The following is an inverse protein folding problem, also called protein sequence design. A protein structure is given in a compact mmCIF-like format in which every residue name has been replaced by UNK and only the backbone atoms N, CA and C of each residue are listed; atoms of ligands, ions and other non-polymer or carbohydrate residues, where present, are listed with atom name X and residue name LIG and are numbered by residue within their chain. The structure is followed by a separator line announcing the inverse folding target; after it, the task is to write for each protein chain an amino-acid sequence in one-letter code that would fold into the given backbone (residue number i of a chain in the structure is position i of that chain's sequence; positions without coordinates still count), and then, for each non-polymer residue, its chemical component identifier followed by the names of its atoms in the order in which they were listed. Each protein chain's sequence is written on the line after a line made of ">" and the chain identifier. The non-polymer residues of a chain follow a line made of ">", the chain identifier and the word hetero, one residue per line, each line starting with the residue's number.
data_IF_906533723809
#
_entry.id   IF_906533723809
#
_cell.length_a   1.000
_cell.length_b   1.000
_cell.length_c   1.000
_cell.angle_alpha   90.00
_cell.angle_beta   90.00
_cell.angle_gamma   90.00
#
_symmetry.space_group_name_H-M   'P 1'
#
loop_
_entity.id
_entity.type
_entity.pdbx_description
1 polymer ?
#
# COMPACT_ATOMS: atom_id res chain seq x y z
N UNK A 1 -18.26 20.37 42.87
CA UNK A 1 -17.30 20.23 41.52
C UNK A 1 -17.10 19.36 41.47
N UNK A 2 -16.01 18.15 41.98
CA UNK A 2 -16.17 16.88 41.94
C UNK A 2 -17.03 15.72 41.76
N UNK A 3 -18.24 15.99 42.25
CA UNK A 3 -19.72 14.95 41.81
C UNK A 3 -19.85 15.56 40.39
N UNK A 4 -19.81 16.59 39.89
CA UNK A 4 -20.43 17.23 38.75
C UNK A 4 -18.74 16.45 37.67
N UNK A 5 -17.46 17.13 38.09
CA UNK A 5 -16.79 16.17 36.89
C UNK A 5 -17.33 14.84 36.77
N UNK A 6 -17.19 13.91 37.91
CA UNK A 6 -17.55 12.89 37.77
C UNK A 6 -18.51 12.29 37.08
N UNK A 7 -20.21 12.56 37.28
CA UNK A 7 -21.09 12.88 35.97
C UNK A 7 -20.52 13.27 34.96
N UNK A 8 -19.80 14.05 34.51
CA UNK A 8 -19.60 14.25 32.78
C UNK A 8 -18.66 13.22 32.84
N UNK A 9 -17.80 12.78 33.20
CA UNK A 9 -17.25 11.36 32.95
C UNK A 9 -17.58 10.32 32.34
N UNK A 10 -18.68 10.02 33.03
CA UNK A 10 -19.57 8.98 33.25
C UNK A 10 -20.44 9.19 32.12
N UNK A 11 -21.24 10.11 31.78
CA UNK A 11 -22.04 10.71 30.89
C UNK A 11 -21.04 10.45 29.54
N UNK A 12 -19.72 10.93 29.30
CA UNK A 12 -18.57 10.92 28.21
C UNK A 12 -18.87 9.65 28.00
N UNK A 13 -18.58 8.38 28.68
CA UNK A 13 -18.50 7.11 28.89
C UNK A 13 -19.36 6.64 28.13
N UNK A 14 -20.61 6.93 28.70
CA UNK A 14 -22.07 6.10 27.98
C UNK A 14 -22.04 6.76 26.19
N UNK A 15 -21.59 8.10 26.18
CA UNK A 15 -21.82 8.96 24.99
C UNK A 15 -20.82 7.90 24.18
N UNK A 16 -19.60 7.80 24.09
CA UNK A 16 -18.51 7.16 23.25
C UNK A 16 -18.83 5.65 23.48
N UNK A 17 -19.18 5.11 24.32
CA UNK A 17 -20.02 3.55 24.07
C UNK A 17 -20.98 3.25 23.51
N UNK A 18 -21.87 4.25 23.00
CA UNK A 18 -22.97 4.32 22.40
C UNK A 18 -22.27 4.88 20.63
N UNK A 19 -21.66 5.90 20.20
CA UNK A 19 -21.31 6.09 19.21
C UNK A 19 -20.27 4.82 18.96
N UNK A 20 -18.69 4.30 19.39
CA UNK A 20 -18.14 3.00 19.17
C UNK A 20 -19.55 1.61 18.94
N UNK A 21 -20.65 2.14 19.46
CA UNK A 21 -21.41 0.48 19.08
C UNK A 21 -22.41 0.63 18.11
N UNK A 22 -22.22 1.49 17.89
CA UNK A 22 -23.33 2.02 16.54
C UNK A 22 -22.44 2.16 15.11
N UNK A 23 -20.73 2.51 15.41
CA UNK A 23 -19.89 2.16 14.08
C UNK A 23 -18.87 1.02 13.72
N UNK A 24 -19.51 0.16 14.75
CA UNK A 24 -19.45 -1.37 14.76
C UNK A 24 -19.93 -2.05 13.21
N UNK A 25 -19.32 -2.95 12.88
CA UNK A 25 -19.80 -3.84 11.43
C UNK A 25 -21.26 -4.19 11.69
N UNK A 26 -21.98 -3.97 10.70
CA UNK A 26 -23.22 -5.15 10.72
C UNK A 26 -23.11 -6.45 10.34
N UNK A 27 -23.84 -7.54 10.85
CA UNK A 27 -22.91 -8.76 10.47
C UNK A 27 -24.48 -9.73 10.52
N UNK A 28 -25.75 -9.13 10.67
CA UNK A 28 -26.74 -9.68 10.56
C UNK A 28 -27.56 -8.58 9.91
N UNK A 29 -28.08 -9.06 9.15
CA UNK A 29 -29.77 -8.14 8.39
C UNK A 29 -29.62 -7.51 7.14
N UNK A 30 -29.97 -7.09 6.67
CA UNK A 30 -30.10 -6.42 4.75
C UNK A 30 -29.75 -5.08 4.47
N UNK A 31 -28.96 -4.98 3.74
CA UNK A 31 -28.33 -3.27 3.09
C UNK A 31 -28.77 -3.61 1.94
N UNK A 32 -28.78 -1.97 1.71
CA UNK A 32 -29.28 -1.74 0.02
C UNK A 32 -27.98 -1.18 -0.10
N UNK A 33 -27.51 -1.88 -1.69
CA UNK A 33 -25.99 -1.43 -1.80
C UNK A 33 -26.53 -1.67 -3.51
N UNK A 34 -25.68 -1.08 -4.69
CA UNK A 34 -25.67 -0.73 -5.85
C UNK A 34 -25.31 -2.05 -6.27
N UNK A 35 -26.14 -3.18 -6.05
CA UNK A 35 -26.42 -4.63 -6.80
C UNK A 35 -27.31 -4.93 -7.64
N UNK A 36 -26.98 -5.59 -9.07
CA UNK A 36 -28.37 -5.91 -9.86
C UNK A 36 -29.15 -6.90 -9.41
N UNK A 37 -28.79 -7.97 -8.39
CA UNK A 37 -29.39 -9.20 -7.73
C UNK A 37 -28.84 -9.35 -6.34
N UNK A 38 -29.62 -10.11 -5.79
CA UNK A 38 -29.51 -10.38 -4.45
C UNK A 38 -28.12 -11.31 -3.71
N UNK A 39 -27.46 -10.25 -2.94
CA UNK A 39 -25.56 -11.29 -2.54
C UNK A 39 -25.70 -11.42 -1.22
N UNK A 40 -25.41 -12.94 -1.09
CA UNK A 40 -25.39 -13.12 0.26
C UNK A 40 -24.26 -12.78 1.04
N UNK A 41 -23.81 -12.20 2.17
CA UNK A 41 -22.68 -12.27 2.55
C UNK A 41 -22.34 -12.93 4.44
N UNK A 42 -21.89 -14.49 4.25
CA UNK A 42 -22.01 -15.08 5.64
C UNK A 42 -20.43 -14.89 6.19
N UNK A 43 -20.67 -14.09 7.63
CA UNK A 43 -19.43 -13.89 8.60
C UNK A 43 -19.22 -14.95 9.42
N UNK A 44 -18.27 -16.10 9.19
CA UNK A 44 -17.57 -17.47 10.12
C UNK A 44 -17.02 -16.83 11.31
N UNK A 45 -17.24 -18.39 11.96
CA UNK A 45 -17.10 -17.43 13.96
C UNK A 45 -14.96 -16.88 14.33
N UNK A 46 -14.29 -17.03 12.87
CA UNK A 46 -13.44 -16.41 12.88
C UNK A 46 -13.32 -14.78 12.58
N UNK A 47 -14.71 -14.41 11.85
CA UNK A 47 -14.95 -12.93 11.51
C UNK A 47 -14.73 -12.71 9.54
N UNK A 48 -14.39 -14.03 8.87
CA UNK A 48 -13.64 -14.07 7.54
C UNK A 48 -15.42 -13.92 6.99
N UNK A 49 -15.16 -12.67 6.15
CA UNK A 49 -16.36 -12.35 5.28
C UNK A 49 -16.45 -13.96 4.11
N UNK A 50 -17.51 -14.18 3.78
CA UNK A 50 -18.03 -15.41 2.46
C UNK A 50 -18.62 -14.64 1.46
N UNK A 51 -18.60 -13.98 0.33
CA UNK A 51 -19.54 -13.05 -0.13
C UNK A 51 -19.89 -14.12 -1.65
N UNK A 52 -21.41 -14.44 -1.63
CA UNK A 52 -21.47 -14.94 -2.84
C UNK A 52 -22.41 -14.29 -3.68
N UNK A 53 -22.10 -14.40 -4.95
CA UNK A 53 -23.07 -13.36 -6.11
C UNK A 53 -22.60 -13.84 -6.98
N UNK A 54 -24.06 -13.71 -7.71
CA UNK A 54 -24.25 -14.43 -9.35
C UNK A 54 -23.15 -13.85 -10.30
N UNK A 55 -22.60 -12.47 -10.09
CA UNK A 55 -21.75 -11.77 -10.84
C UNK A 55 -21.16 -11.20 -10.55
N UNK A 56 -19.78 -11.10 -11.41
CA UNK A 56 -18.37 -10.60 -10.89
C UNK A 56 -18.56 -8.99 -10.51
N UNK A 57 -19.95 -8.17 -11.21
CA UNK A 57 -19.95 -7.06 -10.80
C UNK A 57 -20.63 -6.60 -9.51
N UNK A 58 -21.33 -7.30 -9.11
CA UNK A 58 -22.47 -7.81 -8.00
C UNK A 58 -21.50 -8.07 -6.52
N UNK A 59 -20.45 -9.19 -6.91
CA UNK A 59 -19.42 -9.50 -6.33
C UNK A 59 -18.26 -8.74 -5.20
N UNK A 60 -17.64 -7.61 -6.64
CA UNK A 60 -16.78 -6.91 -6.21
C UNK A 60 -17.51 -5.63 -5.53
N UNK A 61 -18.25 -4.54 -5.90
CA UNK A 61 -19.22 -4.39 -5.73
C UNK A 61 -19.52 -4.68 -3.76
N UNK A 62 -20.09 -6.23 -3.52
CA UNK A 62 -20.35 -6.21 -2.14
C UNK A 62 -18.87 -6.61 -1.45
N UNK A 63 -17.69 -6.92 -2.07
CA UNK A 63 -16.53 -6.59 -1.52
C UNK A 63 -16.01 -5.93 -1.36
N UNK A 64 -16.55 -4.47 -1.93
CA UNK A 64 -15.80 -3.16 -1.80
C UNK A 64 -16.86 -2.65 -0.40
N UNK A 65 -17.85 -2.51 -0.54
CA UNK A 65 -18.62 -2.44 0.90
C UNK A 65 -18.38 -3.17 2.05
N UNK A 66 -18.16 -4.32 2.21
CA UNK A 66 -17.76 -5.30 3.20
C UNK A 66 -16.25 -4.61 3.56
N UNK A 67 -15.24 -4.44 2.43
CA UNK A 67 -13.72 -3.94 2.91
C UNK A 67 -13.93 -2.75 3.75
N UNK A 68 -14.95 -1.67 3.34
CA UNK A 68 -15.50 -0.48 3.87
C UNK A 68 -15.71 -0.73 5.14
N UNK A 69 -17.08 -1.36 5.22
CA UNK A 69 -17.72 -1.63 6.75
C UNK A 69 -16.74 -1.95 7.64
N UNK A 70 -15.37 -2.61 7.20
CA UNK A 70 -14.64 -3.46 8.64
C UNK A 70 -13.31 -2.32 8.48
N UNK A 71 -12.75 -1.70 7.60
CA UNK A 71 -11.62 -1.27 7.08
C UNK A 71 -11.34 0.18 7.19
N UNK A 72 -12.48 1.41 6.84
CA UNK A 72 -12.84 2.29 6.27
C UNK A 72 -11.70 3.42 6.55
N UNK A 73 -11.17 3.21 7.73
CA UNK A 73 -10.65 4.01 8.26
C UNK A 73 -9.14 3.72 8.01
N UNK A 74 -8.68 2.18 7.70
CA UNK A 74 -7.52 1.90 7.40
C UNK A 74 -7.28 2.09 6.15
N UNK A 75 -8.16 2.09 4.99
CA UNK A 75 -8.12 2.39 3.68
C UNK A 75 -8.37 3.40 3.63
N UNK A 76 -8.71 4.57 3.79
CA UNK A 76 -8.45 5.86 3.69
C UNK A 76 -7.13 6.38 4.19
N UNK A 77 -6.70 5.92 5.58
CA UNK A 77 -4.77 6.29 6.03
C UNK A 77 -4.26 5.75 4.72
N UNK A 78 -4.57 4.59 4.49
CA UNK A 78 -3.22 3.89 3.75
C UNK A 78 -3.50 4.90 2.39
N UNK A 79 -4.62 5.35 1.74
CA UNK A 79 -4.28 6.05 -0.09
C UNK A 79 -3.99 7.23 0.54
N UNK A 80 -4.32 7.95 1.84
CA UNK A 80 -3.64 9.29 1.87
C UNK A 80 -2.28 9.15 1.90
N UNK A 81 -1.79 7.99 2.72
CA UNK A 81 -0.28 8.22 2.48
C UNK A 81 0.38 8.20 1.71
N UNK A 82 -0.01 6.46 0.76
CA UNK A 82 0.37 6.53 -0.55
C UNK A 82 0.34 7.49 -1.41
N UNK A 83 -0.93 8.77 -1.08
CA UNK A 83 -0.72 9.51 -2.10
C UNK A 83 -0.51 10.75 -1.30
N UNK A 84 0.22 11.12 -0.70
CA UNK A 84 0.88 12.31 0.29
C UNK A 84 0.01 13.32 0.67
N UNK A 85 -1.18 13.18 1.51
CA UNK A 85 -2.23 13.65 1.73
C UNK A 85 -2.94 13.88 3.11
N UNK A 86 -1.80 12.92 4.16
CA UNK A 86 -1.98 12.89 5.26
C UNK A 86 -1.95 14.90 5.72
N UNK A 87 -1.51 15.55 5.79
CA UNK A 87 -1.19 16.81 5.67
C UNK A 87 -2.91 17.35 5.83
N UNK A 88 -3.87 16.96 4.94
CA UNK A 88 -5.04 17.20 5.20
C UNK A 88 -6.01 16.83 6.41
N UNK A 89 -5.45 15.53 7.05
CA UNK A 89 -6.19 15.31 8.41
C UNK A 89 -5.46 15.50 9.85
N UNK A 90 -4.16 15.75 9.54
CA UNK A 90 -3.49 16.09 10.85
C UNK A 90 -2.43 17.12 10.97
N UNK A 91 -2.56 17.72 9.42
CA UNK A 91 -1.99 19.41 9.65
C UNK A 91 -0.46 19.25 9.23
N UNK A 92 -0.30 20.41 9.73
CA UNK A 92 1.78 20.21 9.80
C UNK A 92 2.59 18.73 10.04
N UNK A 93 2.28 18.16 11.29
CA UNK A 93 2.47 16.69 11.38
C UNK A 93 3.43 15.92 10.68
N UNK A 94 2.62 16.03 9.61
CA UNK A 94 2.87 15.22 8.12
C UNK A 94 3.07 15.31 7.27
N UNK A 95 3.18 16.66 7.13
CA UNK A 95 4.11 17.72 5.96
C UNK A 95 4.92 17.43 5.81
N UNK A 96 6.47 16.49 6.10
CA UNK A 96 7.17 15.79 5.76
C UNK A 96 6.87 14.66 4.84
N UNK A 97 6.41 13.55 5.50
CA UNK A 97 6.21 12.61 4.91
C UNK A 97 4.95 12.68 3.53
N UNK A 98 4.31 13.41 3.64
CA UNK A 98 3.40 14.13 2.13
C UNK A 98 4.24 14.82 1.33
N UNK A 99 5.75 15.34 1.54
CA UNK A 99 6.37 15.78 0.43
C UNK A 99 7.09 14.57 0.15
N UNK A 100 7.65 13.66 1.09
CA UNK A 100 8.36 12.27 0.41
C UNK A 100 7.39 11.65 -0.67
N UNK A 101 6.49 11.46 -0.33
CA UNK A 101 5.52 10.83 -0.88
C UNK A 101 4.48 11.50 -2.18
N UNK A 102 5.33 12.71 -2.42
CA UNK A 102 4.73 13.61 -3.50
C UNK A 102 6.07 13.16 -4.31
N UNK A 103 6.99 13.50 -3.79
CA UNK A 103 8.33 13.39 -4.58
C UNK A 103 8.29 12.26 -4.86
N UNK A 104 8.16 10.92 -4.45
CA UNK A 104 8.66 9.78 -5.38
C UNK A 104 7.31 9.41 -6.24
N UNK A 105 6.17 9.77 -5.88
CA UNK A 105 5.22 9.87 -6.76
C UNK A 105 3.88 9.14 -7.07
N UNK A 106 3.98 8.27 -6.35
CA UNK A 106 2.85 6.92 -5.97
C UNK A 106 1.93 7.34 -7.19
N UNK A 107 1.48 7.98 -6.57
CA UNK A 107 -0.40 8.35 -6.94
C UNK A 107 -0.13 8.67 -8.81
N UNK A 108 1.15 9.21 -9.29
CA UNK A 108 1.17 10.11 -10.11
C UNK A 108 1.55 8.75 -10.93
N UNK A 109 2.48 7.77 -10.70
CA UNK A 109 2.40 6.28 -11.49
C UNK A 109 1.56 5.52 -11.36
N UNK A 110 0.61 5.21 -10.19
CA UNK A 110 -0.74 4.91 -10.76
C UNK A 110 -2.10 4.97 -11.36
N UNK A 111 -1.75 6.83 -11.79
CA UNK A 111 -2.78 7.23 -12.62
C UNK A 111 -2.21 6.91 -14.22
N UNK A 112 -0.52 7.13 -14.23
CA UNK A 112 0.12 7.23 -15.11
C UNK A 112 -0.58 5.14 -16.03
N UNK A 113 -0.23 4.44 -14.64
CA UNK A 113 -1.18 3.00 -15.05
C UNK A 113 -2.28 2.70 -15.87
N UNK A 114 -3.26 3.54 -15.65
CA UNK A 114 -5.00 3.34 -15.77
C UNK A 114 -5.07 2.51 -16.98
N UNK A 115 -3.96 3.48 -18.29
CA UNK A 115 -4.06 2.90 -19.47
C UNK A 115 -3.65 1.75 -20.05
N UNK A 116 -2.92 0.95 -19.08
CA UNK A 116 -2.60 -0.52 -19.14
C UNK A 116 -3.15 -1.56 -19.08
N UNK A 117 -4.16 -1.02 -17.95
CA UNK A 117 -5.17 -1.92 -18.08
C UNK A 117 -6.39 -2.52 -18.89
N UNK A 118 -6.88 -3.55 -18.44
CA UNK A 118 -7.57 -4.03 -19.51
C UNK A 118 -9.48 -3.32 -19.00
N UNK A 119 -10.32 -3.73 -20.22
CA UNK A 119 -11.67 -2.34 -19.62
C UNK A 119 -11.88 -3.57 -18.75
N UNK A 120 -12.03 -5.12 -18.36
CA UNK A 120 -12.20 -5.89 -17.48
C UNK A 120 -12.07 -5.27 -16.39
N UNK A 121 -10.67 -5.02 -15.83
CA UNK A 121 -9.88 -5.07 -15.11
C UNK A 121 -10.44 -3.32 -14.29
N UNK A 122 -10.68 -2.81 -15.22
CA UNK A 122 -10.94 -1.48 -14.68
C UNK A 122 -12.39 -1.49 -14.05
N UNK A 123 -13.34 -2.36 -14.90
CA UNK A 123 -14.51 -2.66 -14.53
C UNK A 123 -14.48 -2.88 -13.02
N UNK A 124 -13.68 -3.94 -12.69
CA UNK A 124 -13.31 -4.22 -11.32
C UNK A 124 -13.13 -3.35 -10.41
N UNK A 125 -12.42 -2.31 -10.12
CA UNK A 125 -12.17 -1.32 -9.97
C UNK A 125 -12.74 -0.54 -9.49
N UNK A 126 -13.82 -0.06 -10.55
CA UNK A 126 -15.01 0.63 -10.36
C UNK A 126 -16.22 -0.26 -9.84
N UNK A 127 -16.55 -1.54 -10.52
CA UNK A 127 -17.47 -1.77 -9.35
C UNK A 127 -17.55 -1.65 -7.43
N UNK A 128 -15.83 -2.33 -7.08
CA UNK A 128 -15.67 -2.15 -6.28
C UNK A 128 -15.68 -0.76 -5.55
N UNK A 129 -15.10 0.03 -5.79
CA UNK A 129 -15.30 1.67 -5.51
C UNK A 129 -16.67 2.15 -5.52
N UNK A 130 -17.42 1.82 -6.04
CA UNK A 130 -18.88 1.88 -5.94
C UNK A 130 -19.32 1.10 -4.72
N UNK A 131 -18.73 -0.09 -4.53
CA UNK A 131 -19.54 -0.71 -2.65
C UNK A 131 -18.72 0.32 -1.79
N UNK A 132 -17.47 0.42 -2.27
CA UNK A 132 -17.42 1.69 -1.19
C UNK A 132 -17.81 2.66 -0.79
N UNK A 133 -17.98 3.45 -1.80
CA UNK A 133 -19.05 4.41 -2.08
C UNK A 133 -20.05 4.14 -1.08
N UNK A 134 -20.98 3.49 -1.49
CA UNK A 134 -22.39 2.69 -1.19
C UNK A 134 -21.78 3.00 0.95
N UNK A 135 -21.03 2.50 1.33
CA UNK A 135 -20.98 2.49 2.72
C UNK A 135 -20.46 3.51 3.01
N UNK A 136 -19.35 4.44 2.30
CA UNK A 136 -19.58 5.96 2.94
C UNK A 136 -20.60 6.88 3.09
N UNK A 137 -21.19 7.10 1.99
CA UNK A 137 -22.44 7.23 1.81
C UNK A 137 -23.43 6.86 3.03
N UNK A 138 -23.95 5.67 3.29
CA UNK A 138 -24.40 5.07 4.41
C UNK A 138 -23.96 5.48 5.50
N UNK A 139 -23.01 5.27 6.16
CA UNK A 139 -21.77 5.47 7.66
C UNK A 139 -22.09 7.33 7.56
N UNK A 140 -22.08 8.13 6.81
CA UNK A 140 -22.10 9.44 6.93
C UNK A 140 -23.59 9.95 6.97
N UNK A 141 -24.76 9.57 6.03
CA UNK A 141 -25.72 9.93 6.55
C UNK A 141 -26.38 9.02 7.71
N UNK A 142 -26.24 8.09 8.11
CA UNK A 142 -26.59 7.23 9.44
C UNK A 142 -25.54 7.78 10.71
N UNK A 143 -24.26 8.82 10.59
CA UNK A 143 -23.42 8.87 11.66
C UNK A 143 -23.44 8.05 12.30
N UNK A 144 -22.20 6.68 11.69
CA UNK A 144 -22.15 5.56 11.95
C UNK A 144 -20.14 5.42 11.45
N UNK A 145 -19.82 6.07 10.93
CA UNK A 145 -18.52 6.65 10.65
C UNK A 145 -17.76 6.01 11.88
N UNK A 146 -16.59 5.25 11.18
CA UNK A 146 -15.54 5.02 12.22
C UNK A 146 -14.98 6.03 13.36
N UNK A 147 -14.77 5.71 14.54
CA UNK A 147 -14.55 6.86 15.78
C UNK A 147 -13.59 7.81 15.45
N UNK A 148 -12.68 7.43 14.41
CA UNK A 148 -11.37 7.61 14.48
C UNK A 148 -11.69 9.48 13.40
N UNK A 149 -12.48 9.26 12.90
CA UNK A 149 -13.05 10.47 12.13
C UNK A 149 -13.73 11.27 12.84
N UNK A 150 -14.12 10.51 14.03
CA UNK A 150 -14.85 11.92 15.06
C UNK A 150 -13.73 12.59 15.84
N UNK A 151 -12.31 12.12 15.77
CA UNK A 151 -11.58 12.33 16.77
C UNK A 151 -10.91 13.47 15.88
N UNK A 152 -10.72 12.98 14.49
CA UNK A 152 -9.70 14.02 14.09
C UNK A 152 -10.55 15.17 13.25
N UNK A 153 -12.23 14.90 13.22
CA UNK A 153 -13.14 15.79 12.72
C UNK A 153 -12.61 15.89 11.69
N UNK A 154 -12.60 14.74 10.44
CA UNK A 154 -12.96 14.93 9.15
C UNK A 154 -14.21 13.60 8.63
N UNK A 155 -14.15 13.91 7.44
CA UNK A 155 -15.17 12.71 6.43
C UNK A 155 -14.23 12.02 5.74
N UNK A 156 -14.41 10.75 5.17
CA UNK A 156 -14.00 10.41 4.23
C UNK A 156 -14.20 10.47 2.99
N UNK A 157 -13.57 10.84 1.90
CA UNK A 157 -13.49 11.93 0.26
C UNK A 157 -13.96 10.04 0.07
N UNK A 158 -14.91 10.12 -1.09
CA UNK A 158 -15.60 9.58 -2.44
C UNK A 158 -13.93 8.49 -2.46
N UNK A 159 -14.58 7.48 -3.03
CA UNK A 159 -13.24 6.50 -3.19
C UNK A 159 -13.22 6.00 -4.79
N UNK A 160 -12.29 6.13 -5.66
CA UNK A 160 -11.90 6.03 -6.75
C UNK A 160 -10.74 4.92 -7.37
N UNK A 161 -11.12 4.24 -8.39
CA UNK A 161 -10.15 3.00 -9.04
C UNK A 161 -8.54 3.45 -8.29
N UNK A 162 -8.04 4.72 -8.63
CA UNK A 162 -6.88 5.28 -8.75
C UNK A 162 -6.75 5.10 -7.28
N UNK A 163 -7.82 5.16 -6.20
CA UNK A 163 -7.19 5.09 -4.67
C UNK A 163 -6.33 3.47 -4.83
N UNK A 164 -7.12 2.29 -5.04
CA UNK A 164 -6.61 1.16 -4.99
C UNK A 164 -5.76 0.89 -5.56
N UNK A 165 -5.43 1.03 -7.05
CA UNK A 165 -4.19 1.60 -7.80
C UNK A 165 -2.68 1.53 -7.10
N UNK A 166 -3.02 3.39 -6.30
CA UNK A 166 -2.00 3.66 -5.83
C UNK A 166 -1.56 2.90 -4.39
N UNK A 167 -2.72 2.04 -3.84
CA UNK A 167 -2.21 1.63 -1.94
C UNK A 167 -1.63 0.46 -2.96
N UNK A 168 -1.83 0.08 -4.55
CA UNK A 168 -1.05 -1.19 -4.33
C UNK A 168 0.55 -0.30 -5.26
N UNK A 169 1.05 0.41 -5.30
CA UNK A 169 2.12 1.16 -5.59
C UNK A 169 2.57 1.34 -4.36
N UNK A 170 1.74 2.00 -3.32
CA UNK A 170 2.42 1.98 -1.91
C UNK A 170 3.03 0.62 -1.26
N UNK A 171 2.21 -0.80 -1.33
CA UNK A 171 2.86 -2.04 -1.43
C UNK A 171 4.02 -2.40 -1.84
N UNK A 172 4.12 -1.90 -3.52
CA UNK A 172 5.69 -2.15 -3.74
C UNK A 172 6.99 -1.16 -2.86
N UNK A 173 6.42 -0.15 -2.68
CA UNK A 173 7.17 0.79 -1.44
C UNK A 173 7.43 0.11 -0.04
N UNK A 174 6.31 -0.65 0.96
CA UNK A 174 6.75 -1.09 1.62
C UNK A 174 7.43 -2.38 2.00
N UNK A 175 7.65 -3.08 0.81
CA UNK A 175 7.83 -4.43 0.29
C UNK A 175 9.48 -4.15 -0.53
N UNK A 176 9.57 -3.17 -1.21
CA UNK A 176 10.99 -3.38 -2.25
C UNK A 176 11.43 -2.06 -2.70
N UNK A 177 11.17 -0.81 -1.46
CA UNK A 177 11.64 0.43 -1.05
C UNK A 177 12.78 0.84 -0.64
N UNK A 178 14.06 0.45 -0.97
CA UNK A 178 15.55 0.37 0.04
C UNK A 178 16.57 1.38 -1.18
N UNK A 179 15.82 2.17 -1.54
CA UNK A 179 17.21 3.18 -2.21
C UNK A 179 18.10 4.04 -1.31
N UNK A 180 17.88 4.18 -0.18
CA UNK A 180 18.52 4.59 1.35
C UNK A 180 19.50 3.84 1.12
N UNK A 181 19.12 2.05 1.57
CA UNK A 181 20.87 1.82 1.52
C UNK A 181 21.69 1.79 0.55
N UNK A 182 21.27 2.31 -0.56
CA UNK A 182 22.42 2.54 -1.73
C UNK A 182 23.35 4.21 -1.30
N UNK A 183 22.47 5.05 -0.95
CA UNK A 183 22.64 6.04 -0.19
C UNK A 183 23.72 5.78 0.75
N UNK A 184 23.04 4.94 1.78
CA UNK A 184 24.24 4.57 3.03
C UNK A 184 25.33 3.83 2.64
N UNK A 185 25.56 3.21 1.55
CA UNK A 185 26.85 2.44 1.01
C UNK A 185 27.59 3.30 0.38
N UNK A 186 27.12 4.06 -0.41
CA UNK A 186 27.69 5.66 -1.17
C UNK A 186 28.74 6.35 0.20
N UNK A 187 28.08 6.72 1.22
CA UNK A 187 28.74 7.30 2.09
C UNK A 187 29.80 6.72 3.36
N UNK A 188 29.37 5.05 3.11
CA UNK A 188 30.12 4.31 3.99
C UNK A 188 31.89 4.43 2.76
N UNK A 189 31.49 3.85 1.95
CA UNK A 189 32.56 3.73 0.80
C UNK A 189 33.45 5.05 0.85
N UNK A 190 32.93 6.84 0.72
CA UNK A 190 33.58 7.67 0.94
C UNK A 190 34.31 7.99 2.13
N UNK A 191 33.59 7.70 3.12
CA UNK A 191 33.96 7.97 4.39
C UNK A 191 35.05 7.16 5.46
N UNK A 192 35.00 6.14 4.60
CA UNK A 192 36.04 5.25 5.18
C UNK A 192 36.76 4.03 4.04
N UNK A 193 38.00 3.78 4.93
CA UNK A 193 38.65 3.05 3.95
C UNK A 193 38.33 2.04 3.34
N UNK A 194 38.58 1.10 2.22
CA UNK A 194 37.69 0.55 1.18
C UNK A 194 37.00 -0.95 2.13
N UNK A 195 38.68 -1.37 3.02
CA UNK A 195 38.21 -2.84 3.50
C UNK A 195 37.14 -2.29 4.84
N UNK A 196 37.45 -1.47 5.27
CA UNK A 196 36.17 -0.96 6.35
C UNK A 196 34.50 -0.51 6.01
N UNK A 197 34.98 0.17 4.82
CA UNK A 197 33.66 -0.11 4.54
C UNK A 197 33.01 -1.04 3.85
N UNK A 198 33.59 -2.10 3.20
CA UNK A 198 33.04 -3.83 2.92
C UNK A 198 32.67 -4.64 4.12
N UNK A 199 33.31 -4.40 5.43
CA UNK A 199 33.13 -4.72 6.78
C UNK A 199 31.28 -4.23 6.91
N UNK A 200 30.90 -2.98 6.58
CA UNK A 200 29.69 -2.67 7.09
C UNK A 200 28.66 -2.74 5.81
N UNK A 201 28.68 -2.90 4.94
CA UNK A 201 27.98 -3.47 3.55
C UNK A 201 27.49 -4.96 3.41
N UNK A 202 26.65 -5.75 3.57
CA UNK A 202 26.08 -6.69 3.60
C UNK A 202 27.33 -7.60 2.14
N UNK A 203 27.73 -8.65 2.58
CA UNK A 203 28.44 -9.14 1.53
C UNK A 203 28.07 -10.90 1.18
N UNK A 204 27.40 -11.37 0.34
CA UNK A 204 27.06 -12.84 0.41
C UNK A 204 28.27 -13.43 -0.44
N UNK A 205 28.65 -14.26 0.92
CA UNK A 205 29.76 -15.20 0.68
C UNK A 205 29.67 -16.29 -0.83
N UNK A 206 30.31 -16.42 -2.20
CA UNK A 206 30.17 -17.47 -3.33
C UNK A 206 29.68 -18.74 -2.84
N UNK A 207 30.35 -19.46 -1.75
CA UNK A 207 30.23 -20.42 -1.38
C UNK A 207 29.21 -21.27 -0.22
N UNK A 208 28.35 -20.43 0.06
CA UNK A 208 27.43 -20.63 1.22
C UNK A 208 25.74 -20.44 0.98
N UNK A 209 25.43 -21.26 1.35
CA UNK A 209 23.86 -21.57 1.08
C UNK A 209 23.46 -20.03 1.84
N UNK A 210 22.04 -19.67 1.25
CA UNK A 210 21.97 -18.19 1.90
C UNK A 210 20.94 -18.31 3.33
N UNK A 211 21.51 -18.38 4.07
CA UNK A 211 20.73 -17.95 5.31
C UNK A 211 20.74 -16.89 5.66
N UNK A 212 19.57 -15.61 5.33
CA UNK A 212 19.41 -14.19 6.05
C UNK A 212 19.81 -14.06 7.54
N UNK A 213 21.72 -13.63 7.45
CA UNK A 213 22.04 -13.16 8.67
C UNK A 213 21.58 -12.19 9.52
N UNK A 214 21.18 -11.81 9.78
CA UNK A 214 20.86 -10.64 11.04
C UNK A 214 21.72 -10.03 11.22
N UNK A 215 22.37 -9.20 10.63
CA UNK A 215 23.32 -8.00 10.82
C UNK A 215 22.48 -6.66 11.22
N UNK A 216 22.12 -6.54 12.57
CA UNK A 216 21.39 -5.37 12.72
C UNK A 216 22.79 -4.08 12.36
N UNK A 217 22.38 -3.12 11.15
CA UNK A 217 22.97 -1.85 11.07
C UNK A 217 21.80 -0.80 10.98
N UNK A 218 21.54 -0.43 12.45
CA UNK A 218 20.61 1.00 12.92
C UNK A 218 21.28 1.92 11.36
N UNK A 219 20.33 1.96 10.03
CA UNK A 219 20.48 2.75 9.19
C UNK A 219 20.14 3.99 9.67
N UNK A 220 18.80 3.95 10.20
CA UNK A 220 17.70 4.55 11.07
C UNK A 220 18.25 6.07 11.30
N UNK A 221 19.78 6.67 11.34
CA UNK A 221 20.21 7.54 11.96
C UNK A 221 20.81 8.30 10.55
N UNK A 222 20.89 7.33 9.51
CA UNK A 222 21.61 7.93 8.38
C UNK A 222 20.39 9.00 7.45
N UNK A 223 19.11 8.74 7.65
CA UNK A 223 17.93 9.63 6.89
C UNK A 223 17.26 10.47 7.95
N UNK A 224 17.24 11.90 7.37
CA UNK A 224 16.92 12.78 7.92
C UNK A 224 15.30 13.36 7.90
N UNK A 225 14.59 12.65 6.71
CA UNK A 225 12.86 12.87 6.63
C UNK A 225 12.46 11.93 5.78
N UNK A 226 13.63 10.59 5.09
CA UNK A 226 13.00 9.58 4.30
C UNK A 226 12.23 8.76 5.41
N UNK A 227 11.02 8.35 4.61
CA UNK A 227 10.08 7.32 5.25
C UNK A 227 10.73 5.65 4.85
N UNK A 228 11.40 5.35 5.33
CA UNK A 228 12.42 3.79 5.30
C UNK A 228 10.88 2.93 6.09
N UNK A 229 10.93 1.84 5.17
CA UNK A 229 9.91 0.47 5.26
C UNK A 229 10.83 -0.34 6.39
N UNK A 230 9.80 -1.11 7.40
CA UNK A 230 10.26 -2.06 8.08
C UNK A 230 11.51 -2.75 7.39
N UNK A 231 12.91 -2.92 7.97
CA UNK A 231 13.88 -3.25 7.49
C UNK A 231 13.67 -5.33 7.66
N UNK A 232 13.01 -5.64 8.70
CA UNK A 232 12.58 -6.60 9.22
C UNK A 232 11.93 -7.57 8.38
N UNK A 233 10.91 -6.75 7.41
CA UNK A 233 10.09 -7.37 6.57
C UNK A 233 10.54 -8.05 6.05
N UNK A 234 10.14 -9.69 5.70
CA UNK A 234 10.35 -10.84 5.13
C UNK A 234 9.07 -11.82 5.33
N UNK A 235 9.36 -12.72 4.26
CA UNK A 235 8.10 -14.04 4.44
C UNK A 235 9.13 -15.38 4.24
N UNK A 236 8.26 -16.43 4.56
CA UNK A 236 8.73 -17.63 4.12
C UNK A 236 7.49 -18.46 2.89
N UNK A 237 7.79 -19.10 2.28
CA UNK A 237 7.11 -19.78 1.72
C UNK A 237 7.32 -21.20 1.01
N UNK A 238 6.75 -22.14 1.09
CA UNK A 238 7.42 -23.38 0.75
C UNK A 238 5.85 -24.56 0.01
N UNK A 239 6.38 -25.20 -0.58
CA UNK A 239 5.57 -26.24 -0.75
C UNK A 239 5.89 -27.54 -0.70
N UNK A 240 4.90 -28.76 -0.29
CA UNK A 240 5.50 -30.15 0.13
C UNK A 240 4.78 -30.76 -1.18
N UNK A 241 5.25 -31.23 -2.03
CA UNK A 241 4.77 -32.32 -2.90
C UNK A 241 3.94 -33.63 -2.27
N UNK A 242 2.77 -34.28 -3.39
CA UNK A 242 1.49 -34.91 -2.65
C UNK A 242 2.37 -36.49 -2.45
N UNK A 243 3.43 -36.84 -2.86
CA UNK A 243 4.04 -37.95 -2.36
C UNK A 243 4.63 -37.64 -1.00
N UNK A 244 4.90 -36.44 -0.55
CA UNK A 244 5.36 -36.53 0.95
C UNK A 244 4.39 -35.94 1.86
N UNK A 245 3.32 -35.47 1.76
CA UNK A 245 1.79 -35.17 2.49
C UNK A 245 1.45 -36.88 2.62
N UNK A 246 0.90 -36.45 3.88
CA UNK A 246 -0.03 -37.81 4.68
C UNK A 246 -1.31 -37.50 4.05
N UNK A 247 -1.81 -36.72 3.88
CA UNK A 247 -2.85 -36.73 3.19
C UNK A 247 -2.97 -37.05 1.29
N UNK A 248 -1.73 -37.28 1.04
CA UNK A 248 -1.64 -37.60 -0.93
C UNK A 248 -1.94 -36.30 -1.32
N UNK A 249 -2.02 -35.29 -0.90
CA UNK A 249 -2.23 -33.70 -1.77
C UNK A 249 -1.28 -33.25 -1.49
N UNK A 250 -0.92 -32.08 -2.36
CA UNK A 250 0.15 -30.82 -1.93
C UNK A 250 -0.61 -30.24 -1.22
N UNK A 251 0.88 -29.33 -0.11
CA UNK A 251 0.17 -28.49 0.92
C UNK A 251 1.39 -27.29 0.22
N UNK A 252 0.89 -25.82 0.24
CA UNK A 252 1.71 -24.81 0.59
C UNK A 252 1.40 -24.05 1.80
N UNK A 253 2.37 -23.87 1.71
CA UNK A 253 2.33 -22.70 3.36
C UNK A 253 2.99 -21.46 2.46
N UNK A 254 2.38 -20.54 2.72
CA UNK A 254 3.01 -19.28 2.45
C UNK A 254 3.06 -17.80 4.10
N UNK A 255 3.59 -17.36 4.96
CA UNK A 255 4.22 -16.42 6.18
C UNK A 255 4.82 -15.56 5.82
N UNK A 256 3.89 -14.30 5.50
CA UNK A 256 4.62 -13.27 5.02
C UNK A 256 4.98 -12.55 6.56
N UNK A 257 6.15 -11.83 6.89
CA UNK A 257 6.94 -11.34 8.14
C UNK A 257 6.39 -9.79 7.94
N UNK A 258 4.95 -9.37 8.19
CA UNK A 258 5.34 -7.68 7.92
C UNK A 258 4.82 -7.41 9.09
N UNK A 259 5.11 -6.44 9.60
CA UNK A 259 4.54 -5.15 10.60
C UNK A 259 3.34 -5.52 11.62
N UNK A 260 3.54 -5.81 12.59
CA UNK A 260 2.42 -6.06 13.43
C UNK A 260 1.88 -4.95 13.75
N UNK A 261 0.31 -4.81 13.39
CA UNK A 261 -0.82 -3.58 13.62
C UNK A 261 -2.06 -4.17 13.67
N UNK A 262 -3.04 -3.32 14.22
CA UNK A 262 -4.30 -3.69 14.55
C UNK A 262 -5.55 -2.35 13.97
N UNK A 263 -5.84 -2.55 13.30
CA UNK A 263 -6.08 -3.63 12.41
C UNK A 263 -4.88 -4.36 11.54
N UNK A 264 -5.05 -5.83 11.42
CA UNK A 264 -3.68 -6.20 10.96
C UNK A 264 -3.87 -5.74 9.32
N UNK A 265 -2.68 -5.87 8.50
CA UNK A 265 -2.22 -5.49 6.78
C UNK A 265 -3.49 -6.12 5.96
N UNK A 266 -3.23 -7.99 6.87
CA UNK A 266 -4.02 -8.68 5.87
C UNK A 266 -6.00 -8.64 6.45
N UNK A 267 -6.42 -9.00 4.96
CA UNK A 267 -8.05 -9.13 5.64
C UNK A 267 -8.19 -10.29 4.93
N UNK A 268 -8.72 -10.92 5.75
CA UNK A 268 -8.98 -12.69 4.88
C UNK A 268 -10.28 -12.45 4.26
N UNK A 269 -10.62 -12.76 2.96
CA UNK A 269 -11.99 -13.32 2.52
C UNK A 269 -11.93 -14.46 1.76
N UNK A 270 -13.54 -14.69 1.37
CA UNK A 270 -13.60 -15.66 0.51
C UNK A 270 -14.65 -15.01 -0.76
N UNK A 271 -14.73 -15.09 -2.05
CA UNK A 271 -15.45 -14.64 -3.14
C UNK A 271 -15.58 -15.98 -3.99
N UNK A 272 -17.21 -15.80 -4.24
CA UNK A 272 -17.58 -17.21 -5.37
C UNK A 272 -18.88 -15.96 -6.05
N UNK A 273 -18.46 -16.01 -7.19
CA UNK A 273 -19.30 -15.69 -8.20
C UNK A 273 -19.76 -16.93 -9.27
N UNK A 274 -21.53 -17.33 -9.19
CA UNK A 274 -22.02 -18.53 -10.04
C UNK A 274 -21.71 -18.81 -11.23
N UNK A 275 -21.84 -17.02 -12.31
CA UNK A 275 -22.23 -17.23 -13.49
C UNK A 275 -20.35 -17.10 -14.01
N UNK A 276 -19.35 -16.85 -13.42
CA UNK A 276 -18.06 -17.08 -13.80
C UNK A 276 -17.01 -17.95 -13.30
N UNK A 277 -17.60 -19.13 -12.62
CA UNK A 277 -17.34 -20.25 -11.86
C UNK A 277 -16.15 -19.73 -11.09
N UNK A 278 -16.22 -18.63 -10.65
CA UNK A 278 -15.22 -17.97 -9.60
C UNK A 278 -15.33 -18.52 -8.28
N UNK A 279 -14.37 -19.10 -7.62
CA UNK A 279 -14.06 -19.11 -6.55
C UNK A 279 -12.97 -19.40 -5.53
N UNK A 280 -12.91 -18.38 -5.19
CA UNK A 280 -11.57 -18.33 -4.64
C UNK A 280 -11.39 -17.37 -3.08
N UNK A 281 -10.76 -18.11 -2.18
CA UNK A 281 -10.07 -18.04 -0.76
C UNK A 281 -9.10 -17.58 -0.53
N UNK A 282 -8.66 -16.69 0.25
CA UNK A 282 -7.13 -16.25 1.34
C UNK A 282 -7.23 -14.73 1.50
N UNK A 283 -6.36 -14.04 1.19
CA UNK A 283 -6.09 -12.82 2.20
C UNK A 283 -5.70 -11.57 1.00
N UNK A 284 -6.35 -10.18 1.26
CA UNK A 284 -5.96 -9.11 0.45
C UNK A 284 -5.64 -8.33 1.69
N UNK A 285 -4.80 -6.84 0.72
CA UNK A 285 -4.79 -5.42 1.84
C UNK A 285 -6.42 -4.64 1.15
N UNK A 286 -6.69 -3.88 3.02
CA UNK A 286 -7.89 -3.17 2.36
C UNK A 286 -7.39 -2.18 1.56
N UNK A 287 -8.98 -1.81 0.84
CA UNK A 287 -8.86 -1.12 -0.31
C UNK A 287 -8.15 -1.67 -1.73
N UNK A 288 -7.95 -2.71 -2.04
CA UNK A 288 -7.81 -3.48 -3.21
C UNK A 288 -8.91 -4.60 -3.63
N UNK A 289 -9.54 -5.27 -4.36
CA UNK A 289 -10.16 -5.78 -4.89
C UNK A 289 -9.37 -6.87 -4.74
N UNK A 290 -10.10 -8.35 -5.37
CA UNK A 290 -10.14 -9.33 -5.41
C UNK A 290 -9.15 -10.08 -4.41
N UNK A 291 -8.42 -11.14 -4.36
CA UNK A 291 -7.19 -11.63 -3.65
C UNK A 291 -5.91 -12.11 -3.95
N UNK A 292 -4.75 -11.42 -3.06
CA UNK A 292 -3.41 -11.42 -3.18
C UNK A 292 -2.96 -12.69 -2.90
N UNK A 293 -3.09 -13.24 -1.96
CA UNK A 293 -2.43 -14.63 -1.47
C UNK A 293 -3.59 -15.70 -1.15
N UNK A 294 -3.47 -16.63 -1.83
CA UNK A 294 -4.39 -17.47 -1.13
C UNK A 294 -4.59 -18.81 -2.29
N UNK A 295 -6.11 -19.24 -2.53
CA UNK A 295 -6.42 -20.25 -3.40
C UNK A 295 -7.68 -20.37 -4.34
N UNK A 296 -7.75 -20.97 -5.29
CA UNK A 296 -8.71 -21.18 -6.22
C UNK A 296 -9.46 -22.90 -6.10
N UNK A 297 -10.30 -23.11 -6.92
CA UNK A 297 -10.21 -25.07 -7.35
C UNK A 297 -8.85 -25.47 -7.33
N UNK A 298 -8.55 -24.86 -8.59
CA UNK A 298 -7.48 -25.19 -9.22
C UNK A 298 -5.91 -25.42 -8.78
N UNK A 299 -5.72 -24.12 -8.16
CA UNK A 299 -4.60 -23.42 -7.40
C UNK A 299 -4.65 -22.67 -6.83
N UNK A 300 -2.98 -22.82 -6.04
CA UNK A 300 -2.52 -22.23 -5.05
C UNK A 300 -1.73 -21.36 -4.99
N UNK A 301 -1.69 -20.36 -4.22
CA UNK A 301 -0.46 -19.40 -4.65
C UNK A 301 -0.27 -18.70 -3.04
N UNK A 302 1.07 -18.29 -3.25
CA UNK A 302 1.81 -17.37 -2.09
C UNK A 302 3.19 -16.59 -2.82
N UNK A 303 3.11 -15.92 -1.91
CA UNK A 303 4.70 -15.20 -2.69
C UNK A 303 5.74 -14.24 -1.37
N UNK A 304 6.96 -13.94 -2.00
CA UNK A 304 7.93 -13.80 -1.17
C UNK A 304 8.45 -12.45 -1.66
N UNK A 305 8.98 -12.16 -0.71
CA UNK A 305 10.33 -10.62 -2.12
C UNK A 305 11.57 -11.73 -1.68
N UNK A 306 11.97 -11.55 -2.69
CA UNK A 306 12.96 -11.95 -3.13
C UNK A 306 14.34 -11.63 -3.46
N UNK A 307 13.98 -9.94 -3.09
CA UNK A 307 14.98 -8.62 -2.85
C UNK A 307 15.72 -8.12 -4.32
N UNK A 308 14.46 -8.45 -5.54
CA UNK A 308 15.22 -8.32 -6.82
C UNK A 308 16.00 -6.49 -6.59
N UNK A 309 16.90 -6.12 -7.65
CA UNK A 309 17.42 -5.01 -7.79
C UNK A 309 15.99 -4.04 -8.57
N UNK A 310 15.61 -3.29 -8.21
CA UNK A 310 14.60 -2.49 -8.81
C UNK A 310 14.52 -0.93 -8.62
N UNK A 311 15.50 -0.98 -8.20
CA UNK A 311 15.63 0.99 -7.68
C UNK A 311 17.28 0.84 -7.70
N UNK A 312 17.72 2.22 -8.56
CA UNK A 312 18.52 3.12 -8.82
C UNK A 312 19.12 4.18 -8.13
N UNK A 313 19.70 4.48 -7.62
CA UNK A 313 20.61 6.39 -7.37
C UNK A 313 21.23 6.70 -8.52
N UNK A 314 20.80 7.49 -9.03
CA UNK A 314 21.51 8.45 -10.14
C UNK A 314 22.70 10.10 -9.51
N UNK A 315 23.75 9.91 -9.21
CA UNK A 315 24.68 10.79 -8.72
C UNK A 315 24.56 12.30 -9.93
N UNK A 316 23.60 13.25 -10.24
CA UNK A 316 23.40 13.60 -11.11
C UNK A 316 24.30 15.03 -10.98
N UNK A 317 24.56 16.03 -12.45
CA UNK A 317 25.24 17.05 -11.93
C UNK A 317 24.35 17.96 -12.47
N UNK A 318 24.25 19.01 -11.43
CA UNK A 318 23.33 20.35 -11.48
C UNK A 318 24.14 21.10 -11.98
N UNK A 319 23.79 21.96 -13.38
CA UNK A 319 23.82 23.66 -13.88
C UNK A 319 23.72 24.52 -12.32
N UNK A 320 24.98 25.10 -12.04
CA UNK A 320 25.21 25.94 -11.43
C UNK A 320 24.20 27.22 -11.85
N UNK A 321 24.37 28.03 -12.88
CA UNK A 321 23.65 29.06 -13.11
C UNK A 321 21.78 28.68 -13.38
N UNK A 322 21.46 27.27 -13.49
CA UNK A 322 19.94 27.18 -13.38
C UNK A 322 20.09 25.88 -12.75
N UNK A 323 18.78 25.65 -11.94
CA UNK A 323 18.73 24.46 -10.73
C UNK A 323 17.85 23.61 -11.55
N UNK A 324 17.05 23.75 -12.50
CA UNK A 324 15.83 22.47 -13.34
C UNK A 324 16.95 22.03 -14.32
N UNK A 325 18.49 22.44 -14.84
CA UNK A 325 19.17 21.28 -15.39
C UNK A 325 20.20 20.52 -15.01
N UNK A 326 20.59 19.44 -15.60
CA UNK A 326 21.12 18.19 -15.30
C UNK A 326 22.03 17.95 -16.42
N UNK A 327 23.64 17.70 -15.99
CA UNK A 327 24.68 17.16 -17.34
C UNK A 327 23.94 16.04 -17.70
N UNK A 328 23.62 15.52 -19.08
CA UNK A 328 23.86 14.57 -19.34
C UNK A 328 24.29 14.29 -20.77
N UNK A 329 25.32 13.26 -21.39
CA UNK A 329 26.65 13.29 -22.18
C UNK A 329 26.90 14.86 -22.95
N UNK A 330 27.71 15.52 -21.74
CA UNK A 330 28.00 16.97 -21.80
C UNK A 330 27.08 17.95 -22.62
N UNK A 331 25.88 17.75 -22.28
CA UNK A 331 24.85 18.75 -22.86
C UNK A 331 23.60 19.01 -21.49
N UNK A 332 23.24 20.16 -21.26
CA UNK A 332 22.04 20.47 -20.29
C UNK A 332 21.21 20.29 -20.65
N UNK A 333 20.38 19.05 -20.10
CA UNK A 333 19.22 18.80 -20.06
C UNK A 333 18.13 19.48 -18.92
N UNK A 334 16.97 20.09 -19.73
CA UNK A 334 15.53 20.52 -18.60
C UNK A 334 15.28 19.39 -18.07
N UNK A 335 15.11 19.27 -16.18
CA UNK A 335 14.31 18.44 -15.96
C UNK A 335 13.04 19.09 -15.89
N UNK A 336 11.80 17.96 -15.42
CA UNK A 336 10.26 18.64 -15.55
C UNK A 336 10.23 18.76 -14.48
N UNK A 337 9.54 20.20 -14.36
CA UNK A 337 9.21 20.24 -12.90
C UNK A 337 7.39 20.28 -12.77
N UNK A 338 7.45 19.69 -11.19
CA UNK A 338 5.78 19.07 -10.56
C UNK A 338 5.32 19.90 -9.55
N UNK A 339 4.45 20.83 -10.15
CA UNK A 339 4.25 21.63 -9.04
C UNK A 339 3.19 20.83 -7.95
N UNK A 340 2.92 20.31 -7.14
CA UNK A 340 2.22 19.44 -6.10
C UNK A 340 2.08 20.27 -4.95
N UNK A 341 0.13 20.77 -4.97
CA UNK A 341 -0.27 20.90 -4.24
C UNK A 341 -0.78 20.16 -2.95
N UNK A 342 0.08 20.38 -1.83
CA UNK A 342 -0.21 19.86 -0.32
C UNK A 342 -1.20 20.92 0.30
N UNK A 343 -2.45 20.05 1.04
CA UNK A 343 -3.51 21.22 1.76
C UNK A 343 -3.30 20.70 2.69
N UNK A 344 -2.97 21.68 3.80
CA UNK A 344 -2.58 21.20 5.16
C UNK A 344 -3.60 21.83 5.87
N UNK A 345 -4.30 21.38 7.05
CA UNK A 345 -5.36 21.51 7.75
C UNK A 345 -5.14 22.41 8.64
N UNK A 346 -5.85 23.73 8.71
CA UNK A 346 -5.83 25.15 9.31
C UNK A 346 -4.53 25.57 9.17
N UNK A 347 -3.97 25.37 7.67
CA UNK A 347 -2.82 26.39 6.44
C UNK A 347 -3.13 27.00 5.62
N UNK A 348 -2.58 27.85 5.09
CA UNK A 348 -2.40 27.94 3.70
C UNK A 348 -1.86 26.30 2.51
N UNK A 349 -2.28 25.99 1.52
CA UNK A 349 -1.64 25.25 0.59
C UNK A 349 -0.94 25.22 -0.02
N UNK A 350 0.07 24.54 0.73
CA UNK A 350 1.79 24.66 -0.26
C UNK A 350 1.49 24.19 -1.62
N UNK A 351 2.14 25.25 -2.47
CA UNK A 351 2.70 24.76 -3.83
C UNK A 351 4.21 24.13 -3.79
N UNK A 352 4.25 22.77 -3.50
CA UNK A 352 5.17 21.50 -3.08
C UNK A 352 5.78 21.70 -5.09
N UNK A 353 6.99 22.03 -4.91
CA UNK A 353 7.91 21.36 -6.21
C UNK A 353 8.79 20.33 -6.44
N UNK A 354 8.06 19.15 -7.18
CA UNK A 354 9.23 18.15 -7.44
C UNK A 354 9.91 18.17 -8.72
N UNK A 355 11.40 17.97 -8.89
CA UNK A 355 12.09 18.33 -9.83
C UNK A 355 12.16 16.57 -10.11
N UNK A 356 11.74 15.87 -11.28
CA UNK A 356 11.86 14.73 -11.88
C UNK A 356 12.82 14.89 -13.33
N UNK A 357 14.37 14.28 -12.90
CA UNK A 357 15.39 14.16 -14.10
C UNK A 357 14.97 13.10 -14.83
N UNK A 358 15.78 12.76 -16.06
CA UNK A 358 15.79 11.70 -16.90
C UNK A 358 15.59 10.59 -16.36
N UNK A 359 16.41 10.42 -14.76
CA UNK A 359 16.40 8.86 -14.13
C UNK A 359 14.91 9.54 -13.58
N UNK A 360 14.24 10.50 -12.97
CA UNK A 360 13.21 9.93 -12.06
C UNK A 360 13.33 11.42 -11.25
N UNK A 361 12.80 11.13 -9.93
CA UNK A 361 12.55 12.24 -9.08
C UNK A 361 13.75 12.58 -8.36
N UNK A 362 13.80 13.68 -7.78
CA UNK A 362 15.34 14.32 -7.28
C UNK A 362 14.67 13.76 -5.63
N UNK A 363 15.89 13.13 -4.91
CA UNK A 363 15.37 12.33 -3.57
C UNK A 363 16.78 13.12 -2.53
N UNK A 364 17.24 14.00 -2.99
CA UNK A 364 18.41 14.22 -2.03
C UNK A 364 17.84 15.02 -0.81
N UNK A 365 16.93 15.60 -0.95
CA UNK A 365 16.66 16.22 0.56
C UNK A 365 16.10 15.46 1.59
N UNK A 366 16.13 13.95 1.10
CA UNK A 366 15.44 12.86 2.00
C UNK A 366 16.87 12.45 2.58
N UNK A 367 18.22 12.13 2.01
CA UNK A 367 18.94 11.54 2.44
C UNK A 367 19.84 12.52 3.00
N UNK A 368 19.94 12.28 4.14
CA UNK A 368 20.51 13.46 5.18
C UNK A 368 22.44 13.11 4.58
N UNK A 369 23.40 12.50 3.87
CA UNK A 369 24.63 12.15 3.69
C UNK A 369 24.88 12.98 1.97
N UNK A 370 23.79 13.13 1.22
CA UNK A 370 24.00 14.12 0.27
C UNK A 370 24.63 15.47 0.92
N UNK A 371 25.74 15.47 0.18
CA UNK A 371 27.00 16.87 0.15
C UNK A 371 25.70 18.14 -0.55
N UNK A 372 25.98 18.93 -0.16
CA UNK A 372 25.35 20.36 -0.27
C UNK A 372 25.51 20.32 -2.03
N UNK A 373 26.05 19.51 -2.60
CA UNK A 373 26.91 19.36 -4.20
C UNK A 373 25.73 18.43 -4.86
N UNK A 374 26.02 17.08 -4.25
CA UNK A 374 25.24 16.46 -3.92
C UNK A 374 23.84 15.95 -5.05
N UNK A 375 23.38 15.61 -6.42
CA UNK A 375 22.08 15.68 -6.12
C UNK A 375 21.77 14.34 -6.62
N UNK A 376 20.80 13.74 -5.90
CA UNK A 376 20.48 12.04 -6.07
C UNK A 376 19.24 12.15 -6.78
N UNK A 377 19.04 11.58 -7.87
CA UNK A 377 17.89 10.75 -8.56
C UNK A 377 17.31 9.47 -7.99
N UNK A 378 16.21 9.20 -8.28
CA UNK A 378 15.71 8.14 -8.09
C UNK A 378 15.02 7.10 -9.54
N UNK A 379 15.74 6.01 -9.90
CA UNK A 379 15.06 5.14 -11.41
C UNK A 379 14.67 3.63 -10.67
N UNK A 380 13.37 4.17 -10.33
CA UNK A 380 12.60 2.58 -9.53
C UNK A 380 11.48 1.82 -10.63
N UNK A 381 11.71 1.18 -10.79
CA UNK A 381 10.56 0.06 -11.80
C UNK A 381 9.16 0.73 -11.46
N UNK A 382 8.94 0.64 -10.05
CA UNK A 382 7.52 0.46 -9.58
C UNK A 382 6.99 1.86 -10.21
N UNK A 383 7.65 3.39 -10.75
CA UNK A 383 7.38 4.30 -11.18
C UNK A 383 6.80 4.37 -12.81
N UNK A 384 7.33 3.39 -13.28
CA UNK A 384 6.53 3.10 -14.90
C UNK A 384 5.31 2.58 -14.27
N UNK A 385 4.68 3.01 -15.85
CA UNK A 385 3.20 2.08 -16.21
C UNK A 385 3.17 1.17 -15.93
N UNK A 386 2.52 -0.11 -15.71
CA UNK A 386 2.13 -1.25 -14.86
C UNK A 386 0.93 -1.81 -14.78
N UNK A 387 0.33 -2.83 -14.62
CA UNK A 387 -1.18 -3.47 -14.63
C UNK A 387 -0.82 -4.91 -13.17
N UNK A 388 -0.12 -4.61 -12.27
CA UNK A 388 -0.38 -5.39 -11.09
C UNK A 388 -1.64 -5.97 -10.78
N UNK A 389 -2.12 -4.86 -10.67
CA UNK A 389 -3.71 -5.49 -9.98
C UNK A 389 -4.37 -6.37 -11.31
N UNK A 390 -4.12 -6.30 -12.90
CA UNK A 390 -4.87 -7.07 -13.56
C UNK A 390 -3.80 -8.44 -13.15
N UNK A 391 -2.95 -9.10 -13.43
CA UNK A 391 -1.94 -10.30 -12.95
C UNK A 391 -2.51 -10.91 -12.07
N UNK A 392 -3.20 -10.41 -10.49
CA UNK A 392 -3.71 -10.71 -9.03
C UNK A 392 -5.41 -10.86 -9.92
N UNK A 393 -5.53 -10.35 -10.63
CA UNK A 393 -7.74 -10.93 -11.16
C UNK A 393 -7.34 -11.65 -11.90
N UNK A 394 -6.47 -11.91 -13.00
CA UNK A 394 -6.00 -13.01 -13.90
C UNK A 394 -5.88 -14.37 -13.02
N UNK A 395 -4.82 -14.12 -11.90
CA UNK A 395 -4.66 -15.39 -11.05
C UNK A 395 -5.95 -15.73 -10.50
N UNK A 396 -6.65 -15.19 -9.99
CA UNK A 396 -7.61 -15.63 -9.28
C UNK A 396 -8.54 -16.55 -9.83
N UNK A 397 -8.47 -16.44 -11.34
CA UNK A 397 -9.62 -17.27 -12.47
C UNK A 397 -8.52 -18.10 -12.89
N UNK A 398 -7.07 -18.34 -12.45
CA UNK A 398 -6.28 -19.25 -13.11
C UNK A 398 -6.81 -20.92 -12.70
N UNK A 399 -7.27 -21.56 -14.07
CA UNK A 399 -7.28 -22.96 -13.88
C UNK A 399 -6.34 -24.53 -14.10
N UNK A 400 -5.04 -23.67 -14.43
CA UNK A 400 -3.92 -24.93 -14.39
C UNK A 400 -2.96 -24.06 -14.26
N UNK A 401 -1.90 -24.62 -14.82
CA UNK A 401 -0.12 -24.15 -14.26
C UNK A 401 -0.03 -22.53 -15.49
N UNK A 402 -0.70 -23.33 -17.22
CA UNK A 402 -0.45 -22.54 -18.35
C UNK A 402 -1.39 -21.23 -18.33
N UNK A 403 -2.60 -21.04 -17.74
CA UNK A 403 -3.16 -20.16 -17.38
C UNK A 403 -2.48 -19.14 -16.41
N UNK A 404 -2.05 -19.65 -15.47
CA UNK A 404 -1.66 -18.87 -14.73
C UNK A 404 -0.05 -18.08 -14.67
N UNK A 405 0.66 -19.09 -15.60
CA UNK A 405 2.09 -18.43 -16.08
C UNK A 405 1.63 -17.44 -17.10
#
# INVERSE_FOLDING_TARGET
>A
TVVIILALIIISYFIIQAYVKKSLPQVEGEVQIPVQQDVIVTTDENGVPHIEAETLEDLYTAQGYVQAQSRMFQMDLSRRQASGMLSELIGEASLSSDQYFRTLGLRRAAEKSIDMYSDEALDVLEWFSNGVNAYIDEATEDGTLPIEYMFIGAEPAEWTPLDSLTIGKYMAFDLGGHWERQAFNMYALDTFPEDKAKELLPYYPEDRMTIIDDTEIDISRSFKDAIIPDEFNGSNNWVVSSDKSASGKPLLADDPHLGLATPSIWYQMHLEAEDEDMNVSGVIFAGVPGIILGHNADVAWGVTNTGPDVQQLYVEKRNPDNEHEFLFEDKWEEADVIIEPIEIKGEETLQYEVIETRHGPVVSEFAAESGEEDVLSLSWTALNPTAELQAILDINRATDWETFE
#
